data_IF_052449345331
#
_entry.id   IF_052449345331
#
_cell.length_a   1.000
_cell.length_b   1.000
_cell.length_c   1.000
_cell.angle_alpha   90.00
_cell.angle_beta   90.00
_cell.angle_gamma   90.00
#
_symmetry.space_group_name_H-M   'P 1'
#
loop_
_entity.id
_entity.type
_entity.pdbx_description
1 polymer ?
#
# COMPACT_ATOMS: atom_id res chain seq x y z
N UNK A 1 22.42 -11.64 -6.00
CA UNK A 1 21.21 -12.34 -6.02
C UNK A 1 20.80 -11.94 -7.27
N UNK A 2 19.63 -12.21 -7.87
CA UNK A 2 18.99 -12.15 -9.12
C UNK A 2 17.81 -12.07 -8.81
N UNK A 3 17.14 -11.09 -8.76
CA UNK A 3 15.83 -10.60 -8.28
C UNK A 3 14.71 -10.71 -9.51
N UNK A 4 13.70 -11.97 -9.69
CA UNK A 4 12.94 -12.56 -10.36
C UNK A 4 11.57 -11.41 -10.49
N UNK A 5 11.27 -10.56 -9.66
CA UNK A 5 9.81 -10.08 -9.40
C UNK A 5 9.71 -8.92 -10.40
N UNK A 6 10.86 -8.03 -10.89
CA UNK A 6 10.89 -7.89 -12.53
C UNK A 6 10.14 -8.18 -13.48
N UNK A 7 10.05 -9.33 -14.00
CA UNK A 7 9.25 -10.53 -14.62
C UNK A 7 8.31 -10.18 -14.46
N UNK A 8 7.40 -10.94 -13.25
CA UNK A 8 6.22 -10.96 -12.53
C UNK A 8 5.41 -9.98 -12.90
N UNK A 9 3.78 -10.45 -13.69
CA UNK A 9 3.17 -9.69 -14.35
C UNK A 9 1.95 -8.99 -12.93
N UNK A 10 2.57 -9.11 -11.88
CA UNK A 10 2.00 -8.86 -10.93
C UNK A 10 2.47 -7.56 -9.80
N UNK A 11 3.87 -7.71 -10.19
CA UNK A 11 4.65 -6.80 -10.25
C UNK A 11 4.73 -4.92 -10.77
N UNK A 12 3.78 -4.14 -10.10
CA UNK A 12 3.94 -2.61 -10.75
C UNK A 12 4.75 -2.07 -9.97
N UNK A 13 6.01 -1.38 -11.08
CA UNK A 13 6.28 -0.22 -10.25
C UNK A 13 5.73 1.07 -11.35
N UNK A 14 5.48 2.07 -10.66
CA UNK A 14 4.02 2.92 -10.58
C UNK A 14 4.84 4.30 -11.22
N UNK A 15 5.07 4.29 -12.45
CA UNK A 15 6.51 5.29 -12.56
C UNK A 15 5.60 6.57 -13.28
N UNK A 16 5.80 7.35 -12.86
CA UNK A 16 4.93 9.03 -13.71
C UNK A 16 5.84 10.31 -12.94
N UNK A 17 5.65 10.74 -13.84
CA UNK A 17 6.75 12.67 -13.52
C UNK A 17 6.55 13.19 -12.22
N UNK A 18 4.90 13.04 -11.90
CA UNK A 18 4.83 13.62 -10.84
C UNK A 18 5.18 12.91 -9.22
N UNK A 19 5.23 11.77 -9.55
CA UNK A 19 5.66 10.62 -8.35
C UNK A 19 6.68 10.81 -7.90
N UNK A 20 7.85 10.74 -9.41
CA UNK A 20 9.09 10.90 -9.40
C UNK A 20 9.19 12.73 -8.42
N UNK A 21 8.88 13.58 -8.96
CA UNK A 21 8.84 14.81 -8.07
C UNK A 21 8.67 14.74 -6.84
N UNK A 22 7.74 14.21 -6.32
CA UNK A 22 7.28 14.19 -5.30
C UNK A 22 8.03 13.20 -4.42
N UNK A 23 8.57 11.87 -4.77
CA UNK A 23 9.60 11.46 -4.12
C UNK A 23 10.70 12.00 -3.77
N UNK A 24 11.25 12.97 -4.27
CA UNK A 24 12.83 13.58 -4.58
C UNK A 24 12.24 14.74 -3.36
N UNK A 25 11.00 15.24 -3.16
CA UNK A 25 11.02 16.07 -2.11
C UNK A 25 10.61 15.19 -0.88
N UNK A 26 10.11 13.61 -0.91
CA UNK A 26 9.59 12.73 0.41
C UNK A 26 10.84 12.78 1.06
N UNK A 27 12.18 12.37 0.36
CA UNK A 27 13.42 12.45 0.63
C UNK A 27 14.45 12.41 1.36
N UNK A 28 14.02 14.35 0.94
CA UNK A 28 14.82 14.87 1.60
C UNK A 28 15.24 15.15 3.19
N UNK A 29 16.28 15.24 3.52
CA UNK A 29 16.28 15.29 4.78
C UNK A 29 15.76 16.31 6.01
N UNK A 30 15.37 17.78 5.14
CA UNK A 30 15.28 18.70 5.42
C UNK A 30 13.62 18.94 5.27
N UNK A 31 12.84 17.85 4.70
CA UNK A 31 10.97 17.80 4.40
C UNK A 31 10.52 17.96 5.94
N UNK A 32 9.95 18.66 6.68
CA UNK A 32 9.57 18.22 7.48
C UNK A 32 8.46 17.78 7.79
N UNK A 33 7.56 17.02 9.16
CA UNK A 33 6.94 16.04 9.28
C UNK A 33 5.09 16.47 8.33
N UNK A 34 5.13 17.74 8.74
CA UNK A 34 3.65 18.04 7.46
C UNK A 34 3.74 17.56 6.27
N UNK A 35 5.04 18.15 5.72
CA UNK A 35 5.19 17.81 4.01
C UNK A 35 5.43 16.96 3.66
N UNK A 36 5.99 16.19 4.89
CA UNK A 36 6.43 14.42 4.36
C UNK A 36 4.99 13.43 4.32
N UNK A 37 3.73 13.67 5.23
CA UNK A 37 2.24 13.33 5.24
C UNK A 37 2.05 13.59 4.24
N UNK A 38 1.68 15.12 3.49
CA UNK A 38 0.95 15.30 2.38
C UNK A 38 1.62 15.22 1.14
N UNK A 39 2.84 14.45 1.14
CA UNK A 39 3.93 14.07 -0.51
C UNK A 39 3.29 12.56 0.02
N UNK A 40 3.09 11.70 1.24
CA UNK A 40 3.02 10.67 1.56
C UNK A 40 1.74 10.22 1.26
N UNK A 41 0.79 11.27 1.29
CA UNK A 41 -0.61 10.66 0.73
C UNK A 41 -1.19 10.74 -0.31
N UNK A 42 -0.22 12.16 -1.25
CA UNK A 42 -0.19 12.12 -2.97
C UNK A 42 0.32 11.20 -3.51
N UNK A 43 1.33 10.18 -3.06
CA UNK A 43 2.04 9.47 -3.73
C UNK A 43 1.08 7.90 -3.75
N UNK A 44 0.63 7.72 -2.64
CA UNK A 44 -0.08 6.96 -2.00
C UNK A 44 -1.90 6.94 -2.60
N UNK A 45 -2.34 7.82 -3.16
CA UNK A 45 -3.17 8.75 -4.18
C UNK A 45 -2.93 7.70 -5.70
N UNK A 46 -1.86 8.86 -5.98
CA UNK A 46 -1.24 8.10 -7.58
C UNK A 46 -1.23 6.79 -7.69
N UNK A 47 -0.14 5.87 -6.61
CA UNK A 47 -0.51 4.73 -6.55
C UNK A 47 -2.09 3.48 -6.73
N UNK A 48 -2.88 4.40 -5.77
CA UNK A 48 -4.23 3.98 -5.83
C UNK A 48 -4.90 3.92 -7.25
N UNK A 49 -5.03 5.03 -7.90
CA UNK A 49 -5.06 5.33 -9.01
C UNK A 49 -4.71 4.14 -10.23
N UNK A 50 -3.03 3.61 -9.99
CA UNK A 50 -3.10 2.85 -10.55
C UNK A 50 -3.53 0.92 -10.71
N UNK A 51 -3.24 1.17 -8.91
CA UNK A 51 -4.04 -0.12 -8.26
C UNK A 51 -5.64 -0.39 -8.56
N UNK A 52 -6.57 0.26 -8.88
CA UNK A 52 -7.79 0.50 -9.68
C UNK A 52 -8.36 0.29 -10.74
N UNK A 53 -7.38 0.21 -11.64
CA UNK A 53 -7.89 0.11 -13.04
C UNK A 53 -8.66 -1.15 -13.26
N UNK A 54 -8.45 -2.47 -12.33
CA UNK A 54 -9.32 -3.34 -12.55
C UNK A 54 -10.41 -3.34 -11.70
N UNK A 55 -11.16 -2.64 -11.35
CA UNK A 55 -12.32 -2.10 -10.47
C UNK A 55 -13.42 -2.63 -11.53
N UNK A 56 -14.82 -3.29 -10.85
CA UNK A 56 -15.52 -4.03 -11.59
C UNK A 56 -16.36 -2.43 -12.06
N UNK A 57 -17.28 -2.64 -12.79
CA UNK A 57 -18.01 -1.54 -13.49
C UNK A 57 -19.26 -2.61 -13.71
N UNK A 58 -20.27 -1.29 -13.30
CA UNK A 58 -22.08 -1.77 -13.23
C UNK A 58 -22.68 -0.67 -14.34
N UNK A 59 -23.11 -1.05 -14.91
CA UNK A 59 -24.31 -0.14 -16.19
C UNK A 59 -25.58 0.44 -15.14
N UNK A 60 -25.68 1.80 -15.33
CA UNK A 60 -26.62 2.50 -14.49
C UNK A 60 -27.11 3.58 -15.62
N UNK A 61 -28.63 3.84 -14.91
CA UNK A 61 -29.27 4.48 -15.75
C UNK A 61 -29.00 6.01 -15.09
N UNK A 62 -28.47 7.37 -15.23
CA UNK A 62 -28.42 8.56 -14.64
C UNK A 62 -28.94 9.57 -15.56
N UNK A 63 -30.19 10.58 -14.62
CA UNK A 63 -30.95 11.12 -14.98
C UNK A 63 -30.02 12.41 -15.29
N UNK A 64 -29.77 12.50 -16.17
CA UNK A 64 -28.54 14.18 -16.26
C UNK A 64 -30.24 15.49 -16.92
N UNK A 65 -29.19 16.42 -16.74
CA UNK A 65 -30.36 17.61 -17.36
C UNK A 65 -31.25 17.58 -18.79
N UNK A 66 -30.74 17.10 -19.31
CA UNK A 66 -31.28 16.75 -20.90
C UNK A 66 -31.95 15.61 -20.93
N UNK A 67 -31.40 14.44 -20.46
CA UNK A 67 -31.79 12.68 -20.69
C UNK A 67 -31.21 11.90 -19.47
N UNK A 68 -32.09 10.67 -20.19
CA UNK A 68 -31.08 9.69 -19.69
C UNK A 68 -30.40 8.89 -20.22
N UNK A 69 -28.85 9.19 -19.61
CA UNK A 69 -27.62 8.40 -19.81
C UNK A 69 -26.82 6.97 -19.58
N UNK A 70 -27.17 6.15 -20.16
CA UNK A 70 -26.43 4.94 -19.78
C UNK A 70 -25.02 5.27 -19.33
N UNK A 71 -24.24 4.90 -17.82
CA UNK A 71 -23.53 5.39 -17.66
C UNK A 71 -22.58 3.99 -16.84
N UNK A 72 -21.58 4.14 -16.48
CA UNK A 72 -20.66 2.88 -15.91
C UNK A 72 -20.14 3.31 -14.38
N UNK A 73 -20.53 3.04 -13.06
CA UNK A 73 -20.00 3.06 -12.16
C UNK A 73 -19.61 2.05 -11.16
N UNK A 74 -18.47 2.17 -10.67
CA UNK A 74 -17.71 1.02 -9.66
C UNK A 74 -18.59 0.62 -8.82
N UNK A 75 -18.69 -1.31 -9.12
CA UNK A 75 -19.56 -1.64 -8.65
C UNK A 75 -19.68 -2.44 -6.99
N UNK A 76 -20.98 -1.94 -6.48
CA UNK A 76 -21.20 -2.08 -4.83
C UNK A 76 -20.19 -1.94 -4.07
N UNK A 77 -19.45 -2.73 -3.05
CA UNK A 77 -18.22 -2.83 -2.04
C UNK A 77 -17.20 -3.10 -2.62
N UNK A 78 -16.33 -2.90 -3.97
CA UNK A 78 -15.34 -2.52 -4.34
C UNK A 78 -14.68 -3.06 -3.46
N UNK A 79 -13.83 -1.76 -2.53
CA UNK A 79 -12.45 -1.38 -1.45
C UNK A 79 -12.85 -1.90 -0.13
N UNK A 80 -11.27 -1.90 0.18
CA UNK A 80 -10.67 -1.65 1.59
C UNK A 80 -9.64 -1.31 1.51
N UNK A 81 -9.31 -0.15 2.77
CA UNK A 81 -7.80 -0.19 2.58
C UNK A 81 -7.36 -0.71 4.48
N UNK A 82 -6.47 -0.98 4.49
CA UNK A 82 -5.83 -1.94 5.23
C UNK A 82 -4.09 -1.25 5.53
N UNK A 83 -4.11 -0.16 6.28
CA UNK A 83 -2.34 0.52 6.60
C UNK A 83 -1.79 -0.61 7.98
N UNK A 84 -0.74 -1.00 7.51
CA UNK A 84 0.24 -1.75 8.82
C UNK A 84 0.80 -0.76 9.61
N UNK A 85 0.30 -1.07 10.84
CA UNK A 85 0.37 0.47 11.70
C UNK A 85 1.67 0.45 12.31
N UNK A 86 2.57 1.68 12.25
CA UNK A 86 1.94 2.92 12.30
C UNK A 86 1.86 3.81 11.05
N UNK A 87 2.63 2.84 10.35
CA UNK A 87 3.40 4.28 9.07
C UNK A 87 2.65 3.94 8.17
N UNK A 88 1.73 3.03 7.55
CA UNK A 88 0.65 2.46 6.82
C UNK A 88 -0.40 3.54 7.01
N UNK A 89 -0.40 4.39 8.40
CA UNK A 89 -1.61 5.41 8.60
C UNK A 89 -1.56 6.73 7.51
N UNK A 90 -0.03 6.85 7.20
CA UNK A 90 0.26 8.03 6.38
C UNK A 90 -0.43 7.93 5.13
N UNK A 91 -0.86 6.44 4.16
CA UNK A 91 -0.94 6.38 3.31
C UNK A 91 -2.91 7.03 3.20
N UNK A 92 -3.89 6.31 4.15
CA UNK A 92 -5.00 6.23 4.49
C UNK A 92 -5.50 7.67 3.81
N UNK A 93 -5.41 8.46 3.95
CA UNK A 93 -6.31 9.76 3.27
C UNK A 93 -5.97 10.34 1.86
N UNK A 94 -4.96 9.42 1.61
CA UNK A 94 -4.57 9.69 0.05
C UNK A 94 -5.65 8.75 -0.70
N UNK A 95 -5.80 7.43 -0.52
CA UNK A 95 -6.64 6.32 -1.18
C UNK A 95 -8.07 6.60 -0.60
N UNK A 96 -8.49 7.26 0.29
CA UNK A 96 -9.68 7.92 0.56
C UNK A 96 -10.01 8.89 -0.39
N UNK A 97 -9.21 10.11 -0.99
CA UNK A 97 -9.47 11.04 -1.40
C UNK A 97 -10.04 10.43 -2.88
N UNK A 98 -9.35 9.40 -3.01
CA UNK A 98 -9.76 8.73 -4.63
C UNK A 98 -11.26 7.87 -4.36
N UNK A 99 -11.11 6.67 -3.04
CA UNK A 99 -12.54 6.29 -2.75
C UNK A 99 -12.90 6.31 -1.42
N UNK A 100 -13.45 7.98 -1.64
CA UNK A 100 -14.64 8.15 -0.21
C UNK A 100 -14.76 7.32 0.56
N UNK A 101 -15.45 6.10 -0.38
CA UNK A 101 -16.64 5.28 0.59
C UNK A 101 -15.79 3.72 0.72
N UNK A 102 -14.24 4.04 0.64
CA UNK A 102 -13.64 2.84 0.97
C UNK A 102 -13.33 2.48 2.73
N UNK A 103 -13.93 1.46 3.05
CA UNK A 103 -14.06 0.87 4.46
C UNK A 103 -12.37 0.82 4.67
N UNK A 104 -12.30 1.03 5.95
CA UNK A 104 -10.74 1.38 6.70
C UNK A 104 -11.16 0.19 7.90
N UNK A 105 -9.59 -0.41 7.37
CA UNK A 105 -9.37 -2.03 8.46
C UNK A 105 -7.94 -1.65 9.16
N UNK A 106 -7.54 -2.09 10.03
CA UNK A 106 -6.02 -1.95 10.74
C UNK A 106 -5.34 -2.86 10.98
N UNK A 107 -3.93 -2.89 10.90
CA UNK A 107 -3.34 -4.29 11.40
C UNK A 107 -2.34 -3.48 11.74
N UNK A 108 -1.69 -4.63 13.18
CA UNK A 108 -0.62 -4.00 14.01
C UNK A 108 0.27 -5.67 14.29
N UNK A 109 1.47 -5.02 13.66
CA UNK A 109 2.41 -6.16 14.14
C UNK A 109 3.11 -5.35 14.66
N UNK A 110 4.42 -6.49 15.58
CA UNK A 110 5.35 -6.24 16.51
C UNK A 110 6.58 -7.72 15.89
N UNK A 111 7.52 -7.51 15.86
CA UNK A 111 8.20 -8.86 16.22
C UNK A 111 8.69 -9.05 17.74
N UNK A 112 8.24 -10.32 18.32
CA UNK A 112 8.88 -10.88 19.38
C UNK A 112 10.24 -10.93 19.44
N UNK A 113 10.39 -10.11 20.74
CA UNK A 113 12.44 -10.05 20.59
C UNK A 113 12.58 -11.41 21.35
N UNK A 114 12.50 -12.21 21.89
CA UNK A 114 12.86 -13.73 22.06
C UNK A 114 12.75 -14.51 20.69
N UNK A 115 11.71 -14.80 19.76
CA UNK A 115 11.60 -16.16 18.81
C UNK A 115 11.41 -14.99 17.46
N UNK A 116 11.63 -13.67 17.71
CA UNK A 116 11.60 -12.87 16.33
C UNK A 116 10.16 -13.31 15.05
N UNK A 117 8.84 -13.92 15.66
CA UNK A 117 7.97 -14.59 15.73
C UNK A 117 7.09 -13.11 15.55
N UNK A 118 6.65 -12.97 14.28
CA UNK A 118 5.34 -12.16 14.12
C UNK A 118 4.54 -11.49 15.09
N UNK A 119 4.33 -11.28 16.07
CA UNK A 119 3.16 -10.84 16.44
C UNK A 119 2.06 -9.80 16.19
N UNK A 120 0.86 -10.07 15.98
CA UNK A 120 -0.55 -9.79 15.96
C UNK A 120 -0.59 -8.92 17.60
N UNK A 121 -0.87 -7.83 17.47
CA UNK A 121 -1.63 -7.25 18.69
C UNK A 121 -2.45 -5.99 18.26
N UNK A 122 -2.69 -6.27 17.13
CA UNK A 122 -4.48 -5.55 16.44
C UNK A 122 -4.33 -6.22 15.21
N UNK A 123 -5.75 -6.65 14.97
CA UNK A 123 -6.29 -6.49 13.58
C UNK A 123 -7.80 -6.34 13.68
N UNK A 124 -8.20 -4.89 13.31
CA UNK A 124 -9.73 -4.86 13.07
C UNK A 124 -9.71 -4.68 11.56
N UNK A 125 -10.62 -5.73 10.63
CA UNK A 125 -11.27 -5.78 9.31
C UNK A 125 -12.53 -5.44 9.07
N UNK A 126 -13.25 -5.30 7.91
CA UNK A 126 -14.20 -4.31 7.96
C UNK A 126 -15.38 -6.07 7.89
N UNK A 127 -15.98 -6.00 8.24
CA UNK A 127 -16.98 -7.47 8.62
C UNK A 127 -17.56 -7.61 6.99
N UNK A 128 -17.41 -7.13 5.67
CA UNK A 128 -17.45 -7.68 4.43
C UNK A 128 -16.01 -7.89 3.55
N UNK A 129 -15.31 -7.84 4.67
CA UNK A 129 -13.49 -7.96 4.05
C UNK A 129 -13.74 -8.65 2.65
N UNK A 130 -14.04 -9.98 2.65
CA UNK A 130 -13.80 -11.26 1.84
C UNK A 130 -14.57 -10.64 0.65
N UNK A 131 -15.58 -9.67 0.73
CA UNK A 131 -16.02 -9.31 -0.57
C UNK A 131 -15.15 -8.15 -1.13
N UNK A 132 -14.13 -7.24 -0.52
CA UNK A 132 -13.72 -6.25 -0.87
C UNK A 132 -12.41 -7.31 -1.18
N UNK A 133 -11.96 -6.13 -2.43
CA UNK A 133 -10.57 -6.08 -2.96
C UNK A 133 -9.69 -4.90 -1.71
N UNK A 134 -8.88 -5.62 -0.77
CA UNK A 134 -8.21 -4.88 0.17
C UNK A 134 -7.02 -4.14 -0.37
N UNK A 135 -6.63 -3.00 -0.12
CA UNK A 135 -5.38 -2.31 -0.39
C UNK A 135 -4.92 -2.48 0.64
N UNK A 136 -3.38 -2.94 1.03
CA UNK A 136 -2.83 -2.96 1.91
C UNK A 136 -1.88 -1.75 1.81
N UNK A 137 -1.52 -0.85 2.45
CA UNK A 137 -0.50 0.05 2.50
C UNK A 137 0.22 0.16 3.43
N UNK A 138 1.64 0.02 3.36
CA UNK A 138 3.03 0.55 4.18
C UNK A 138 3.68 1.41 3.64
N UNK A 139 4.10 2.15 3.58
CA UNK A 139 5.52 3.22 2.89
C UNK A 139 6.34 2.66 2.50
N UNK A 140 6.57 1.69 3.86
CA UNK A 140 8.25 0.88 3.06
C UNK A 140 8.18 -0.33 3.39
N UNK A 141 8.75 -1.13 1.92
CA UNK A 141 8.45 -2.40 1.66
C UNK A 141 10.19 -2.87 1.97
N UNK A 142 10.47 -3.05 3.48
CA UNK A 142 12.37 -3.10 3.43
C UNK A 142 12.57 -4.48 3.29
N UNK A 143 12.30 -5.32 4.10
CA UNK A 143 12.58 -6.65 4.33
C UNK A 143 11.57 -7.61 4.03
N UNK A 144 10.56 -6.87 3.37
CA UNK A 144 8.99 -7.68 3.23
C UNK A 144 8.66 -8.35 4.26
N UNK A 145 8.86 -8.53 5.65
CA UNK A 145 8.43 -9.87 6.68
C UNK A 145 6.96 -9.47 7.30
N UNK A 146 7.33 -7.87 7.99
CA UNK A 146 5.99 -7.09 7.80
C UNK A 146 4.55 -7.41 6.99
N UNK A 147 4.82 -6.74 5.75
CA UNK A 147 3.80 -7.11 4.83
C UNK A 147 3.48 -8.46 4.50
N UNK A 148 4.46 -9.39 4.55
CA UNK A 148 4.04 -10.86 4.44
C UNK A 148 3.05 -11.24 5.50
N UNK A 149 3.75 -10.99 6.60
CA UNK A 149 2.75 -11.78 7.76
C UNK A 149 1.69 -11.09 7.52
N UNK A 150 1.35 -10.02 7.70
CA UNK A 150 0.34 -9.15 8.05
C UNK A 150 -0.68 -9.44 6.21
N UNK A 151 -0.43 -10.08 5.40
CA UNK A 151 -1.08 -10.27 4.12
C UNK A 151 -1.25 -11.96 4.47
N UNK A 152 -0.44 -12.94 5.12
CA UNK A 152 -0.99 -13.99 5.87
C UNK A 152 -1.94 -13.93 6.81
N UNK A 153 -1.86 -12.82 8.03
CA UNK A 153 -3.10 -12.81 8.83
C UNK A 153 -4.69 -12.31 8.24
N UNK A 154 -4.63 -11.34 7.07
CA UNK A 154 -5.45 -10.85 6.07
C UNK A 154 -6.18 -12.16 5.47
N UNK A 155 -5.95 -12.54 4.54
CA UNK A 155 -6.11 -14.20 4.41
C UNK A 155 -6.28 -15.00 5.04
N UNK A 156 -6.08 -15.62 6.44
CA UNK A 156 -6.41 -16.33 7.68
C UNK A 156 -8.15 -16.02 7.91
N UNK A 157 -7.73 -14.70 7.53
CA UNK A 157 -9.55 -14.25 7.70
C UNK A 157 -10.91 -13.87 6.67
N UNK A 158 -10.37 -15.33 5.48
CA UNK A 158 -10.79 -15.59 4.11
C UNK A 158 -10.83 -14.44 3.16
N UNK A 159 -10.20 -13.26 2.88
CA UNK A 159 -9.85 -12.69 2.36
C UNK A 159 -8.84 -12.69 1.05
N UNK A 160 -9.51 -13.21 -0.56
CA UNK A 160 -9.12 -13.60 -1.31
C UNK A 160 -7.67 -12.52 -2.33
N UNK A 161 -8.63 -11.14 -2.51
CA UNK A 161 -8.21 -9.82 -3.34
C UNK A 161 -7.76 -9.33 -2.78
N UNK A 162 -6.61 -8.94 -2.83
CA UNK A 162 -5.23 -8.63 -2.09
C UNK A 162 -4.07 -7.50 -3.06
N UNK A 163 -4.18 -6.07 -2.67
CA UNK A 163 -3.22 -5.61 -3.42
C UNK A 163 -2.48 -4.99 -2.20
N UNK A 164 -1.06 -4.75 -2.50
CA UNK A 164 0.04 -4.03 -1.64
C UNK A 164 0.20 -2.87 -2.28
N UNK A 165 0.45 -1.20 -1.63
CA UNK A 165 1.15 -0.03 -1.86
C UNK A 165 1.79 -0.36 -1.45
N UNK A 166 3.23 0.30 -1.76
CA UNK A 166 4.52 1.31 -0.75
C UNK A 166 4.97 2.13 -2.01
N UNK A 167 5.13 2.78 -1.02
CA UNK A 167 5.84 4.09 -1.78
C UNK A 167 7.57 4.19 -1.93
N UNK A 168 8.34 3.71 -0.95
CA UNK A 168 9.82 2.71 -1.36
C UNK A 168 9.90 1.82 -0.87
N UNK A 169 10.12 1.09 -1.74
CA UNK A 169 10.69 -0.77 -1.41
C UNK A 169 12.32 -1.21 -1.78
N UNK A 170 12.69 -1.83 -1.60
CA UNK A 170 13.98 -2.89 -1.66
C UNK A 170 13.43 -4.36 -2.76
N UNK A 171 14.45 -4.79 -3.63
CA UNK A 171 14.46 -5.61 -4.42
C UNK A 171 14.26 -6.80 -3.41
N UNK A 172 14.72 -6.57 -2.13
CA UNK A 172 14.87 -8.32 -1.27
C UNK A 172 13.09 -8.43 -0.77
N UNK A 173 12.70 -6.97 -0.31
CA UNK A 173 11.43 -6.99 0.28
C UNK A 173 10.28 -7.21 -0.63
N UNK A 174 10.33 -6.89 -2.23
CA UNK A 174 9.39 -7.00 -3.24
C UNK A 174 9.53 -8.69 -3.70
N UNK A 175 10.89 -9.22 -3.29
CA UNK A 175 11.05 -10.72 -4.16
C UNK A 175 10.32 -11.40 -2.78
N UNK A 176 10.58 -11.03 -1.78
CA UNK A 176 9.71 -11.81 -0.37
C UNK A 176 8.34 -12.10 -0.68
N UNK A 177 8.04 -10.57 -0.61
CA UNK A 177 6.03 -10.92 -1.00
C UNK A 177 5.83 -11.71 -1.90
N UNK A 178 6.48 -11.34 -3.16
CA UNK A 178 5.90 -12.12 -4.32
C UNK A 178 6.36 -13.50 -4.01
N UNK A 179 7.23 -14.50 -3.36
CA UNK A 179 7.75 -15.39 -3.42
C UNK A 179 6.62 -16.10 -2.48
N UNK A 180 6.07 -15.33 -0.94
CA UNK A 180 5.39 -15.97 -0.03
C UNK A 180 3.37 -15.72 -0.46
N UNK A 181 3.37 -14.29 -1.34
CA UNK A 181 2.00 -14.69 -1.69
C UNK A 181 2.28 -13.96 -3.76
N UNK A 182 2.12 -15.16 -4.02
CA UNK A 182 2.18 -15.32 -5.64
C UNK A 182 1.17 -14.89 -6.10
N UNK A 183 0.55 -14.60 -5.47
CA UNK A 183 -1.31 -14.05 -5.75
C UNK A 183 -1.85 -13.11 -5.96
N UNK A 184 -0.53 -12.36 -4.92
CA UNK A 184 -0.97 -10.75 -4.44
C UNK A 184 -0.34 -10.04 -5.52
N UNK A 185 -1.04 -8.83 -5.85
CA UNK A 185 -0.31 -7.48 -6.80
C UNK A 185 0.28 -6.68 -5.88
N UNK A 186 1.81 -6.28 -6.56
CA UNK A 186 2.29 -5.55 -5.73
C UNK A 186 3.03 -4.14 -6.60
N UNK A 187 2.55 -3.16 -5.89
CA UNK A 187 2.79 -2.02 -6.38
C UNK A 187 3.46 -0.96 -5.84
N UNK A 188 4.49 -0.23 -6.07
CA UNK A 188 5.24 0.10 -5.45
C UNK A 188 5.58 1.68 -6.53
N UNK A 189 6.22 3.25 -5.91
CA UNK A 189 6.16 3.98 -6.34
C UNK A 189 8.05 4.26 -6.33
N UNK A 190 8.83 3.79 -6.07
CA UNK A 190 10.30 3.14 -6.14
C UNK A 190 10.42 2.46 -5.83
N UNK A 191 11.69 1.72 -6.16
CA UNK A 191 12.69 0.55 -6.11
C UNK A 191 13.89 1.01 -5.93
N UNK A 192 14.54 1.30 -4.57
CA UNK A 192 15.45 1.38 -4.26
C UNK A 192 16.89 0.19 -4.15
N UNK A 193 18.09 0.66 -4.10
CA UNK A 193 18.95 -0.32 -4.26
C UNK A 193 18.96 -1.13 -3.69
N UNK A 194 18.90 -1.51 -2.19
CA UNK A 194 19.28 -2.42 -1.32
C UNK A 194 19.28 -2.29 -0.04
N UNK A 195 19.14 -3.35 0.76
CA UNK A 195 19.07 -2.76 1.94
C UNK A 195 20.60 -2.64 3.03
N UNK A 196 20.80 -2.18 3.61
CA UNK A 196 21.74 -2.01 4.64
C UNK A 196 21.87 -3.52 6.06
N UNK A 197 23.16 -2.94 6.43
CA UNK A 197 23.32 -4.11 7.68
C UNK A 197 21.90 -4.02 8.75
N UNK A 198 21.19 -3.08 8.64
CA UNK A 198 20.40 -2.83 9.73
C UNK A 198 19.13 -2.70 8.94
N UNK A 199 18.90 -3.17 8.24
CA UNK A 199 17.86 -3.32 7.03
C UNK A 199 17.19 -2.16 6.59
N UNK A 200 17.65 -0.93 6.77
CA UNK A 200 17.09 0.18 5.98
C UNK A 200 17.27 0.06 4.35
N UNK A 201 16.22 0.32 3.56
CA UNK A 201 16.51 0.78 2.28
C UNK A 201 17.35 1.87 1.71
N UNK A 202 18.23 1.75 1.14
CA UNK A 202 19.32 2.80 0.50
C UNK A 202 18.85 3.20 -1.23
N UNK A 203 18.99 3.95 -1.25
CA UNK A 203 18.93 5.46 -0.36
C UNK A 203 18.28 5.56 0.50
N UNK A 204 16.93 5.05 -0.31
CA UNK A 204 15.89 5.19 1.23
C UNK A 204 14.98 6.81 1.25
N UNK A 205 14.38 6.70 2.54
CA UNK A 205 13.92 7.89 3.19
C UNK A 205 13.98 8.17 4.71
N UNK A 206 14.98 7.01 5.41
CA UNK A 206 15.16 7.18 6.90
C UNK A 206 13.69 6.43 7.23
N UNK A 207 13.40 6.53 8.34
CA UNK A 207 12.26 5.53 9.05
C UNK A 207 10.68 6.70 9.04
N UNK A 208 10.06 5.70 8.36
CA UNK A 208 8.92 6.95 7.49
C UNK A 208 8.16 6.94 8.84
N UNK A 209 7.38 6.30 9.51
CA UNK A 209 6.61 7.00 11.20
C UNK A 209 7.46 7.29 11.85
N UNK A 210 8.64 7.39 12.11
CA UNK A 210 9.02 8.71 12.67
C UNK A 210 9.02 10.01 11.78
N UNK A 211 9.28 10.47 10.98
CA UNK A 211 9.26 10.82 9.89
C UNK A 211 7.75 11.96 9.38
N UNK A 212 6.81 10.98 9.38
CA UNK A 212 5.15 11.16 9.74
C UNK A 212 4.71 11.27 11.24
N UNK A 213 5.22 11.06 11.47
CA UNK A 213 4.40 11.59 13.38
C UNK A 213 5.39 12.27 14.00
N UNK A 214 6.80 12.80 13.72
CA UNK A 214 7.37 13.31 14.33
C UNK A 214 8.08 12.88 15.97
N UNK A 215 8.34 11.40 15.66
CA UNK A 215 8.85 10.72 17.16
C UNK A 215 10.21 10.49 17.35
N UNK A 216 11.14 11.30 16.34
CA UNK A 216 12.51 11.27 17.03
C UNK A 216 12.77 13.26 16.62
#
# INVERSE_FOLDING_TARGET
MKFTFRENPKFHHVQHPLIEHKLAILRDINTNTKQFMELAEEIAMLETYEATKDLPLEEVNVETPLEIAKCKMVSGKAVGIVPILRAGLGMVSGVQKLIPNAKVGHIGLYRDHDTHEPVEYYCKLPADAEQRTLIVVDPMLATGGSASDAITMIKKRGVKKIKLCCIVSSPEGIQKVMDDHPDVEVYVAAVDRQLNENCYILPGLGDAGDRLFGTK
#
